data_IF_100608052092
#
_entry.id   IF_100608052092
#
_cell.length_a   1.000
_cell.length_b   1.000
_cell.length_c   1.000
_cell.angle_alpha   90.00
_cell.angle_beta   90.00
_cell.angle_gamma   90.00
#
_symmetry.space_group_name_H-M   'P 1'
#
loop_
_entity.id
_entity.type
_entity.pdbx_description
1 polymer ?
#
# COMPACT_ATOMS: atom_id res chain seq x y z
N UNK A 1 35.98 16.32 -8.48
CA UNK A 1 35.95 16.10 -8.33
C UNK A 1 34.60 16.38 -7.46
N UNK A 2 34.85 15.94 -7.31
CA UNK A 2 33.65 16.02 -7.25
C UNK A 2 32.76 16.02 -6.80
N UNK A 3 31.95 16.43 -7.63
CA UNK A 3 31.18 16.80 -7.39
C UNK A 3 30.43 15.95 -8.19
N UNK A 4 30.87 15.07 -8.76
CA UNK A 4 30.11 14.12 -9.13
C UNK A 4 29.76 13.21 -8.21
N UNK A 5 30.09 12.72 -7.41
CA UNK A 5 29.38 12.10 -6.84
C UNK A 5 27.95 12.16 -6.74
N UNK A 6 28.25 13.41 -6.04
CA UNK A 6 26.87 13.99 -5.39
C UNK A 6 25.70 13.58 -6.33
N UNK A 7 26.11 13.10 -7.53
CA UNK A 7 24.87 13.47 -8.23
C UNK A 7 24.38 11.72 -8.19
N UNK A 8 25.25 11.15 -7.88
CA UNK A 8 25.21 9.77 -7.93
C UNK A 8 24.27 9.20 -6.67
N UNK A 9 24.21 10.23 -5.75
CA UNK A 9 23.54 10.14 -4.55
C UNK A 9 22.47 10.47 -5.04
N UNK A 10 22.23 11.58 -6.21
CA UNK A 10 20.96 12.02 -6.25
C UNK A 10 20.32 10.85 -6.64
N UNK A 11 20.94 9.79 -7.92
CA UNK A 11 20.08 8.67 -8.39
C UNK A 11 19.42 8.12 -6.83
N UNK A 12 20.12 7.72 -5.79
CA UNK A 12 19.70 6.93 -4.99
C UNK A 12 18.67 7.41 -4.47
N UNK A 13 18.80 8.85 -4.31
CA UNK A 13 17.59 9.55 -3.34
C UNK A 13 16.27 9.12 -4.01
N UNK A 14 16.27 9.24 -5.64
CA UNK A 14 14.92 9.27 -6.79
C UNK A 14 14.67 7.94 -6.00
N UNK A 15 15.31 6.56 -5.91
CA UNK A 15 14.93 5.61 -5.93
C UNK A 15 14.41 5.64 -4.68
N UNK A 16 15.17 6.24 -3.25
CA UNK A 16 14.34 6.30 -2.32
C UNK A 16 12.92 6.54 -1.95
N UNK A 17 12.97 7.57 -3.16
CA UNK A 17 11.53 8.33 -2.73
C UNK A 17 10.32 7.62 -3.24
N UNK A 18 10.76 6.29 -4.06
CA UNK A 18 10.02 5.34 -4.25
C UNK A 18 9.40 4.85 -3.34
N UNK A 19 7.99 4.87 -3.94
CA UNK A 19 7.04 3.99 -2.29
C UNK A 19 7.30 2.69 -2.02
N UNK A 20 7.51 2.21 -1.10
CA UNK A 20 7.64 0.77 -0.74
C UNK A 20 6.44 -0.01 -0.16
N UNK A 21 5.98 -0.55 -1.55
CA UNK A 21 4.95 -1.60 -1.00
C UNK A 21 4.88 -2.11 0.84
N UNK A 22 6.01 -3.23 0.41
CA UNK A 22 5.44 -4.16 2.06
C UNK A 22 6.00 -2.83 3.21
N UNK A 23 6.41 -1.44 3.20
CA UNK A 23 6.30 -0.98 3.94
C UNK A 23 5.30 -0.17 4.89
N UNK A 24 4.50 0.42 3.29
CA UNK A 24 3.08 0.79 3.58
C UNK A 24 2.36 0.02 4.14
N UNK A 25 2.75 -1.56 3.72
CA UNK A 25 1.24 -2.35 4.10
C UNK A 25 1.86 -2.44 5.80
N UNK A 26 2.99 -3.00 5.71
CA UNK A 26 3.14 -3.21 7.43
C UNK A 26 2.46 -1.70 8.37
N UNK A 27 2.72 -0.74 7.82
CA UNK A 27 2.04 0.66 8.39
C UNK A 27 0.85 0.68 8.32
N UNK A 28 -0.03 0.08 7.19
CA UNK A 28 -1.36 0.75 6.90
C UNK A 28 -2.51 -0.56 7.32
N UNK A 29 -1.82 -1.63 6.72
CA UNK A 29 -2.95 -2.81 6.43
C UNK A 29 -2.60 -3.94 7.43
N UNK A 30 -1.36 -4.44 7.50
CA UNK A 30 -1.03 -5.39 8.50
C UNK A 30 -1.97 -5.45 9.91
N UNK A 31 -2.15 -4.73 10.52
CA UNK A 31 -2.89 -4.24 12.02
C UNK A 31 -4.21 -4.54 11.67
N UNK A 32 -4.95 -5.39 10.52
CA UNK A 32 -5.94 -5.57 10.68
C UNK A 32 -5.75 -6.83 10.21
N UNK A 33 -5.47 -6.40 8.54
CA UNK A 33 -5.43 -7.74 7.53
C UNK A 33 -4.23 -8.79 7.81
N UNK A 34 -3.81 -8.82 8.79
CA UNK A 34 -2.37 -9.39 9.31
C UNK A 34 -0.92 -9.26 8.20
N UNK A 35 0.22 -9.44 8.92
CA UNK A 35 1.15 -9.55 7.90
C UNK A 35 1.33 -10.45 6.48
N UNK A 36 0.72 -11.38 7.12
CA UNK A 36 0.15 -12.12 5.54
C UNK A 36 -0.95 -11.89 4.16
N UNK A 37 -1.63 -11.32 5.22
CA UNK A 37 -3.00 -10.34 4.44
C UNK A 37 -3.76 -11.22 4.56
N UNK A 38 -3.78 -12.35 5.45
CA UNK A 38 -4.72 -14.03 5.05
C UNK A 38 -5.89 -13.24 6.69
N UNK A 39 -5.43 -12.81 7.42
CA UNK A 39 -6.26 -12.86 9.17
C UNK A 39 -7.50 -11.52 8.87
N UNK A 40 -8.63 -12.65 9.19
CA UNK A 40 -10.14 -12.29 8.68
C UNK A 40 -10.86 -11.95 9.75
N UNK A 41 -9.97 -11.65 11.29
CA UNK A 41 -10.91 -11.57 12.29
C UNK A 41 -11.00 -10.03 12.33
N UNK A 42 -10.98 -9.23 12.12
CA UNK A 42 -11.65 -7.70 11.56
C UNK A 42 -11.76 -7.75 10.44
N UNK A 43 -11.19 -7.86 9.52
CA UNK A 43 -11.33 -7.06 7.58
C UNK A 43 -12.72 -8.39 7.54
N UNK A 44 -12.40 -9.10 7.80
CA UNK A 44 -13.52 -10.72 7.54
C UNK A 44 -13.33 -11.72 6.03
N UNK A 45 -11.67 -11.11 5.34
CA UNK A 45 -12.06 -11.38 4.22
C UNK A 45 -10.45 -11.26 3.97
N UNK A 46 -10.12 -12.63 3.68
CA UNK A 46 -8.32 -12.65 3.42
C UNK A 46 -8.14 -11.78 2.01
N UNK A 47 -6.78 -11.17 2.06
CA UNK A 47 -6.38 -10.33 1.08
C UNK A 47 -5.47 -10.33 0.17
N UNK A 48 -4.47 -11.47 0.49
CA UNK A 48 -3.83 -11.73 -0.27
C UNK A 48 -3.89 -12.46 -1.42
N UNK A 49 -2.81 -11.99 -2.48
CA UNK A 49 -3.05 -12.10 -3.94
C UNK A 49 -4.00 -11.31 -4.60
N UNK A 50 -4.64 -10.63 -3.95
CA UNK A 50 -6.17 -9.86 -4.84
C UNK A 50 -5.35 -9.37 -5.22
N UNK A 51 -5.57 -9.75 -7.05
CA UNK A 51 -5.14 -8.87 -8.16
C UNK A 51 -5.73 -7.50 -7.98
N UNK A 52 -7.16 -7.45 -7.60
CA UNK A 52 -7.77 -6.38 -8.17
C UNK A 52 -7.62 -4.98 -7.02
N UNK A 53 -6.25 -5.51 -6.15
CA UNK A 53 -6.64 -4.63 -4.98
C UNK A 53 -6.01 -3.08 -5.11
N UNK A 54 -5.36 -2.59 -6.89
CA UNK A 54 -5.28 -1.11 -6.62
C UNK A 54 -6.81 -0.54 -7.02
N UNK A 55 -7.63 -1.23 -7.68
CA UNK A 55 -9.04 -0.89 -8.32
C UNK A 55 -10.12 -0.67 -6.95
N UNK A 56 -9.66 -1.67 -5.72
CA UNK A 56 -10.62 -1.53 -4.85
C UNK A 56 -10.29 -0.23 -3.78
N UNK A 57 -9.00 -0.31 -3.35
CA UNK A 57 -8.12 0.84 -3.00
C UNK A 57 -8.35 2.35 -3.64
N UNK A 58 -8.94 2.51 -4.85
CA UNK A 58 -8.86 3.68 -5.52
C UNK A 58 -10.35 4.12 -5.16
N UNK A 59 -11.27 2.59 -5.22
CA UNK A 59 -13.00 2.83 -4.87
C UNK A 59 -12.78 3.32 -3.46
N UNK A 60 -12.30 2.88 -2.48
CA UNK A 60 -12.10 3.58 -1.06
C UNK A 60 -11.98 5.07 -0.63
N UNK A 61 -11.03 5.19 -1.80
CA UNK A 61 -10.64 7.22 -1.84
C UNK A 61 -11.88 7.88 -2.52
N UNK A 62 -12.36 7.24 -3.35
CA UNK A 62 -13.21 8.06 -3.84
C UNK A 62 -14.69 7.80 -3.54
N UNK A 63 -14.76 6.77 -2.80
CA UNK A 63 -16.05 6.61 -1.63
C UNK A 63 -17.05 5.39 -2.87
N UNK A 64 -16.69 5.02 -3.56
CA UNK A 64 -17.26 4.12 -4.95
C UNK A 64 -17.44 2.85 -4.18
N UNK A 65 -16.37 2.56 -3.50
CA UNK A 65 -15.98 0.69 -2.99
C UNK A 65 -16.34 1.00 -1.74
N UNK A 66 -16.89 0.08 -0.94
CA UNK A 66 -16.67 -0.75 0.73
C UNK A 66 -18.22 -1.06 1.02
N UNK A 67 -17.91 -1.76 1.88
CA UNK A 67 -18.97 -2.57 3.06
C UNK A 67 -19.03 -1.51 4.39
N UNK A 68 -18.96 -2.47 5.24
CA UNK A 68 -19.23 -2.17 6.65
C UNK A 68 -18.16 -1.32 7.39
N UNK A 69 -16.76 -1.71 6.32
CA UNK A 69 -15.69 -1.61 6.67
C UNK A 69 -15.16 -0.30 5.82
N UNK A 70 -15.97 0.42 5.31
CA UNK A 70 -15.45 1.17 4.04
C UNK A 70 -14.87 2.76 4.85
N UNK A 71 -15.46 3.07 5.95
CA UNK A 71 -15.10 4.66 6.82
C UNK A 71 -13.73 4.05 7.20
N UNK A 72 -13.58 2.80 8.20
CA UNK A 72 -12.30 2.55 8.91
C UNK A 72 -11.15 2.46 7.51
N UNK A 73 -11.46 1.50 6.53
CA UNK A 73 -10.52 1.85 5.15
C UNK A 73 -9.83 3.07 4.77
N UNK A 74 -10.88 4.16 4.52
CA UNK A 74 -10.65 4.88 3.72
C UNK A 74 -9.81 5.56 4.89
N UNK A 75 -10.09 5.61 6.49
CA UNK A 75 -9.55 6.17 7.39
C UNK A 75 -8.00 5.98 7.39
N UNK A 76 -7.92 4.79 7.10
CA UNK A 76 -6.58 3.46 6.98
C UNK A 76 -5.46 4.30 5.85
N UNK A 77 -6.14 4.71 4.94
CA UNK A 77 -5.21 5.27 3.56
C UNK A 77 -5.54 6.39 2.96
N UNK A 78 -6.13 6.92 3.74
CA UNK A 78 -6.54 8.52 3.38
C UNK A 78 -5.09 9.41 3.08
N UNK A 79 -4.00 9.22 3.63
CA UNK A 79 -3.26 9.73 3.50
C UNK A 79 -2.29 8.99 2.30
N UNK A 80 -1.99 8.22 1.77
CA UNK A 80 -1.32 7.36 0.59
C UNK A 80 -1.44 7.95 -0.34
N UNK A 81 -0.47 8.30 -0.88
CA UNK A 81 -0.47 8.42 -2.27
C UNK A 81 -0.89 8.06 -3.30
N UNK A 82 -1.24 8.29 -4.13
CA UNK A 82 -1.36 7.42 -5.77
C UNK A 82 0.01 6.14 -5.86
N UNK A 83 1.38 6.90 -5.75
CA UNK A 83 1.80 6.06 -5.92
C UNK A 83 2.50 4.76 -4.92
N UNK A 84 1.90 5.07 -3.56
CA UNK A 84 1.77 4.28 -2.37
C UNK A 84 0.48 3.14 -2.62
N UNK A 85 -0.31 3.81 -3.34
CA UNK A 85 -1.57 2.69 -3.58
C UNK A 85 -0.91 1.60 -4.44
N UNK A 86 -0.63 1.85 -5.44
CA UNK A 86 0.52 0.77 -6.62
C UNK A 86 1.18 0.20 -5.92
N UNK A 87 2.32 0.70 -5.22
CA UNK A 87 3.19 -0.29 -4.55
C UNK A 87 2.35 -1.07 -3.61
N UNK A 88 1.84 -0.44 -2.50
CA UNK A 88 0.92 -1.30 -1.34
C UNK A 88 0.24 -2.84 -2.52
N UNK A 89 -0.83 -2.22 -3.52
CA UNK A 89 -1.34 -3.19 -4.39
C UNK A 89 -1.03 -4.29 -5.06
N UNK A 90 0.81 -4.10 -5.63
CA UNK A 90 1.52 -4.80 -6.11
C UNK A 90 2.05 -5.91 -5.06
N UNK A 91 2.32 -5.06 -3.62
CA UNK A 91 2.67 -6.41 -2.67
C UNK A 91 1.67 -6.93 -2.16
N UNK A 92 0.74 -6.68 -1.97
CA UNK A 92 -0.55 -7.70 -1.52
C UNK A 92 -0.75 -8.63 -2.95
N UNK A 93 -0.70 -7.74 -4.03
CA UNK A 93 -0.97 -9.15 -5.15
C UNK A 93 -0.10 -10.70 -5.06
N UNK A 94 1.17 -9.82 -4.41
CA UNK A 94 2.34 -10.58 -4.33
C UNK A 94 2.29 -11.59 -3.20
N UNK A 95 1.21 -11.80 -2.29
CA UNK A 95 1.52 -12.32 -1.01
C UNK A 95 0.95 -13.50 -1.48
N UNK A 96 1.22 -14.93 -0.22
CA UNK A 96 0.19 -16.03 -1.07
C UNK A 96 -0.01 -16.94 0.62
#
# INVERSE_FOLDING_TARGET
MVMKLVTLTVLGVTALCAADGAKVFGAKCAECHGADGKDVSISGKAIAGDGATLTKLTGYKNGTYGGEQKATMLGSIADLSDDDLKAVSAHVGNLK
#
